data_IF_186706869855
#
_entry.id   IF_186706869855
#
_cell.length_a   1.000
_cell.length_b   1.000
_cell.length_c   1.000
_cell.angle_alpha   90.00
_cell.angle_beta   90.00
_cell.angle_gamma   90.00
#
_symmetry.space_group_name_H-M   'P 1'
#
loop_
_entity.id
_entity.type
_entity.pdbx_description
1 polymer ?
#
# COMPACT_ATOMS: atom_id res chain seq x y z
N UNK A 1 -10.45 4.87 -21.49
CA UNK A 1 -9.87 5.77 -20.29
C UNK A 1 -9.25 6.68 -20.21
N UNK A 2 -9.58 7.60 -19.51
CA UNK A 2 -9.63 9.39 -19.38
C UNK A 2 -8.26 9.61 -18.93
N UNK A 3 -7.57 10.46 -19.03
CA UNK A 3 -6.30 11.06 -18.83
C UNK A 3 -6.12 11.50 -16.65
N UNK A 4 -7.21 11.76 -16.46
CA UNK A 4 -7.81 11.82 -14.85
C UNK A 4 -7.57 10.52 -14.35
N UNK A 5 -7.88 9.45 -14.94
CA UNK A 5 -8.43 7.93 -14.82
C UNK A 5 -6.98 7.19 -14.44
N UNK A 6 -6.00 7.94 -15.31
CA UNK A 6 -4.37 7.16 -15.80
C UNK A 6 -3.58 7.67 -15.04
N UNK A 7 -4.06 9.19 -14.11
CA UNK A 7 -3.17 9.80 -13.11
C UNK A 7 -3.48 9.44 -11.81
N UNK A 8 -5.06 8.73 -11.77
CA UNK A 8 -5.32 8.26 -10.62
C UNK A 8 -5.41 6.95 -10.23
N UNK A 9 -4.85 6.03 -11.06
CA UNK A 9 -4.20 4.84 -10.77
C UNK A 9 -2.60 4.72 -10.66
N UNK A 10 -1.68 5.45 -11.20
CA UNK A 10 -0.74 5.50 -11.53
C UNK A 10 -0.72 6.56 -9.39
N UNK A 11 -1.27 6.95 -9.28
CA UNK A 11 -0.87 7.66 -8.00
C UNK A 11 -1.14 6.47 -7.00
N UNK A 12 -2.12 6.04 -7.06
CA UNK A 12 -2.68 4.83 -6.02
C UNK A 12 -1.45 3.87 -6.21
N UNK A 13 -1.05 3.26 -7.63
CA UNK A 13 0.68 2.51 -7.54
C UNK A 13 1.42 3.16 -6.79
N UNK A 14 1.56 4.43 -6.51
CA UNK A 14 3.22 4.84 -6.23
C UNK A 14 3.18 5.12 -4.70
N UNK A 15 1.82 5.31 -4.01
CA UNK A 15 1.18 5.70 -2.79
C UNK A 15 1.35 3.82 -2.76
N UNK A 16 1.30 2.87 -3.41
CA UNK A 16 0.96 1.47 -2.69
C UNK A 16 2.54 1.22 -2.69
N UNK A 17 3.24 1.39 -3.80
CA UNK A 17 5.01 0.89 -3.76
C UNK A 17 5.76 1.50 -2.38
N UNK A 18 5.35 2.45 -2.19
CA UNK A 18 5.99 3.74 -0.92
C UNK A 18 5.43 2.48 0.58
N UNK A 19 4.16 2.39 0.73
CA UNK A 19 3.44 1.82 1.60
C UNK A 19 3.94 0.15 1.86
N UNK A 20 4.18 -0.66 1.35
CA UNK A 20 4.70 -1.44 0.95
C UNK A 20 6.62 -1.66 1.29
N UNK A 21 7.24 -0.53 0.75
CA UNK A 21 8.56 -0.12 0.85
C UNK A 21 9.20 -0.36 2.19
N UNK A 22 7.97 0.87 2.56
CA UNK A 22 8.57 1.23 4.19
C UNK A 22 7.67 0.39 4.61
N UNK A 23 6.91 -0.58 4.72
CA UNK A 23 6.41 -1.88 5.94
C UNK A 23 7.68 -2.70 6.18
N UNK A 24 7.79 -2.71 4.85
CA UNK A 24 9.13 -4.13 4.61
C UNK A 24 10.51 -3.17 5.49
N UNK A 25 11.06 -2.32 4.99
CA UNK A 25 12.38 -1.40 5.56
C UNK A 25 11.89 -1.29 7.31
N UNK A 26 10.54 -1.00 7.64
CA UNK A 26 10.56 -0.97 9.30
C UNK A 26 10.16 -2.40 9.87
N UNK A 27 10.24 -3.54 9.30
CA UNK A 27 10.33 -4.80 9.79
C UNK A 27 11.75 -5.48 10.16
N UNK A 28 12.39 -4.88 8.83
CA UNK A 28 13.64 -5.16 8.71
C UNK A 28 14.47 -4.31 9.72
N UNK A 29 14.45 -2.52 9.90
CA UNK A 29 14.58 -2.04 11.03
C UNK A 29 14.30 -2.71 12.76
N UNK A 30 12.87 -3.08 12.53
CA UNK A 30 12.91 -3.95 14.09
C UNK A 30 13.44 -5.12 14.58
N UNK A 31 13.75 -6.00 13.46
CA UNK A 31 14.54 -7.48 13.53
C UNK A 31 15.96 -7.06 14.04
N UNK A 32 16.55 -5.84 13.45
CA UNK A 32 17.98 -5.44 14.04
C UNK A 32 18.00 -4.71 15.16
N UNK A 33 16.64 -4.34 15.61
CA UNK A 33 16.86 -3.38 16.77
C UNK A 33 16.83 -4.83 18.03
N UNK A 34 16.00 -5.74 17.26
CA UNK A 34 15.60 -7.33 18.20
C UNK A 34 17.13 -7.75 18.82
N UNK A 35 17.81 -7.77 18.24
CA UNK A 35 18.92 -7.95 18.33
C UNK A 35 19.86 -7.33 19.47
N UNK A 36 19.86 -5.64 19.21
CA UNK A 36 20.53 -5.16 20.47
C UNK A 36 19.69 -5.17 21.68
N UNK A 37 18.57 -5.41 21.51
CA UNK A 37 17.66 -5.64 23.32
C UNK A 37 16.76 -4.41 22.99
N UNK A 38 16.43 -3.71 22.19
CA UNK A 38 15.28 -2.40 22.20
C UNK A 38 14.09 -3.42 22.32
N UNK A 39 13.41 -4.04 23.06
CA UNK A 39 12.16 -4.39 22.66
C UNK A 39 10.94 -3.34 22.67
N UNK A 40 10.91 -2.11 23.27
CA UNK A 40 9.85 -1.27 23.20
C UNK A 40 9.94 -0.19 21.70
N UNK A 41 11.02 -0.40 21.39
CA UNK A 41 11.36 0.44 20.06
C UNK A 41 10.78 -1.14 18.49
N UNK A 42 11.18 -1.99 19.34
CA UNK A 42 10.77 -3.28 17.99
C UNK A 42 8.92 -3.33 18.21
N UNK A 43 8.51 -3.24 19.23
CA UNK A 43 7.14 -3.20 19.25
C UNK A 43 6.45 -1.84 18.89
N UNK A 44 7.18 -0.70 18.97
CA UNK A 44 6.78 0.61 17.96
C UNK A 44 6.64 0.12 16.32
N UNK A 45 7.81 0.11 15.91
CA UNK A 45 8.25 -0.32 14.23
C UNK A 45 7.40 -1.53 14.19
N UNK A 46 6.99 -2.58 14.83
CA UNK A 46 6.36 -3.76 14.02
C UNK A 46 4.94 -3.04 13.86
N UNK A 47 4.50 -2.46 15.19
CA UNK A 47 3.30 -1.73 14.47
C UNK A 47 2.88 -0.66 13.54
N UNK A 48 3.50 0.22 13.40
CA UNK A 48 3.79 1.08 12.52
C UNK A 48 4.10 -0.28 10.66
N UNK A 49 4.67 -0.73 10.75
CA UNK A 49 4.91 -1.78 9.43
C UNK A 49 3.71 -2.52 9.44
N UNK A 50 2.80 -3.19 10.17
CA UNK A 50 1.84 -3.68 10.04
C UNK A 50 0.67 -2.70 9.44
N UNK A 51 0.59 -1.37 10.20
CA UNK A 51 -0.56 -0.04 9.99
C UNK A 51 -0.46 0.17 8.78
N UNK A 52 1.14 0.04 7.72
CA UNK A 52 1.20 0.92 6.61
C UNK A 52 1.31 -0.69 5.69
N UNK A 53 0.95 -1.92 6.35
CA UNK A 53 0.78 -3.60 5.22
C UNK A 53 -0.40 -3.48 5.42
N UNK A 54 -1.46 -2.92 6.19
CA UNK A 54 -3.13 -2.37 6.01
C UNK A 54 -3.01 -1.81 4.92
N UNK A 55 -2.65 -0.60 4.91
CA UNK A 55 -2.96 0.33 3.98
C UNK A 55 -2.50 0.02 2.64
N UNK A 56 -1.79 -0.71 2.34
CA UNK A 56 -1.43 -1.48 1.16
C UNK A 56 -2.40 -2.34 0.61
N UNK A 57 -3.20 -3.02 1.31
CA UNK A 57 -4.38 -3.88 1.33
C UNK A 57 -5.46 -3.23 0.98
N UNK A 58 -5.86 -1.39 1.56
CA UNK A 58 -6.63 -1.24 1.25
C UNK A 58 -6.58 -0.49 -0.53
N UNK A 59 -5.39 0.20 -0.83
CA UNK A 59 -5.04 0.65 -1.70
C UNK A 59 -5.09 -0.29 -2.85
N UNK A 60 -4.96 -1.61 -3.02
CA UNK A 60 -4.67 -2.76 -3.71
C UNK A 60 -6.39 -3.02 -4.06
N UNK A 61 -7.29 -3.27 -2.93
CA UNK A 61 -9.00 -3.24 -2.95
C UNK A 61 -9.54 -1.71 -3.58
N UNK A 62 -9.09 -0.83 -3.59
CA UNK A 62 -9.39 0.58 -4.47
C UNK A 62 -8.49 0.11 -6.35
N UNK A 63 -7.69 0.13 -6.33
CA UNK A 63 -7.03 -0.58 -7.74
C UNK A 63 -8.37 -1.31 -8.43
N UNK A 64 -8.48 -2.84 -7.57
CA UNK A 64 -9.24 -3.55 -8.17
C UNK A 64 -10.59 -3.15 -8.32
N UNK A 65 -11.57 -1.90 -7.78
CA UNK A 65 -12.41 -1.40 -7.66
C UNK A 65 -12.64 -0.77 -8.81
N UNK A 66 -11.74 0.25 -9.02
CA UNK A 66 -11.13 1.25 -10.51
C UNK A 66 -11.29 0.05 -11.82
N UNK A 67 -10.72 -0.75 -11.65
CA UNK A 67 -10.35 -1.79 -12.75
C UNK A 67 -11.81 -2.04 -13.20
N UNK A 68 -12.77 -2.64 -12.24
CA UNK A 68 -14.15 -2.98 -12.52
C UNK A 68 -14.84 -1.59 -12.79
N UNK A 69 -15.42 -0.79 -11.97
CA UNK A 69 -15.56 0.37 -12.68
C UNK A 69 -15.34 0.76 -13.91
N UNK A 70 -14.23 0.69 -14.31
CA UNK A 70 -13.65 1.08 -15.94
C UNK A 70 -14.18 0.22 -16.76
N UNK A 71 -14.06 -1.25 -16.63
CA UNK A 71 -15.02 -2.03 -17.90
C UNK A 71 -16.21 -1.93 -17.77
N UNK A 72 -16.91 -1.83 -16.24
CA UNK A 72 -18.44 -1.41 -16.62
C UNK A 72 -18.74 -0.33 -17.56
N UNK A 73 -18.22 0.88 -17.26
CA UNK A 73 -18.12 1.92 -18.47
C UNK A 73 -17.81 1.81 -19.42
N UNK A 74 -17.30 0.57 -19.93
CA UNK A 74 -16.60 0.28 -21.22
C UNK A 74 -17.79 -0.41 -21.56
N UNK A 75 -18.85 -1.21 -21.36
CA UNK A 75 -19.75 -1.84 -21.86
C UNK A 75 -20.74 -1.45 -21.63
N UNK A 76 -21.13 -0.44 -20.91
CA UNK A 76 -22.63 0.57 -21.34
C UNK A 76 -22.36 1.44 -22.13
N UNK A 77 -21.15 1.65 -22.84
CA UNK A 77 -20.99 2.64 -24.03
C UNK A 77 -20.95 2.18 -25.58
N UNK A 78 -21.46 1.21 -25.51
CA UNK A 78 -21.91 0.29 -26.55
C UNK A 78 -23.27 -0.52 -26.74
#
# INVERSE_FOLDING_TARGET
MTDAHMRLVDAIIAELLEQEGMAQELAEFADRMEADGHHATVDTLRAISRGRRVKGIELRSNLAALEVASYDAAEDGN
#
